data_IF_432205613891
#
_entry.id   IF_432205613891
#
_cell.length_a   1.000
_cell.length_b   1.000
_cell.length_c   1.000
_cell.angle_alpha   90.00
_cell.angle_beta   90.00
_cell.angle_gamma   90.00
#
_symmetry.space_group_name_H-M   'P 1'
#
loop_
_entity.id
_entity.type
_entity.pdbx_description
1 polymer ?
#
# COMPACT_ATOMS: atom_id res chain seq x y z
N UNK A 1 -3.62 31.23 -7.78
CA UNK A 1 -2.64 30.30 -7.51
C UNK A 1 -3.16 29.48 -7.87
N UNK A 2 -2.03 29.21 -8.81
CA UNK A 2 -1.96 27.65 -9.40
C UNK A 2 -2.34 25.88 -8.37
N UNK A 3 -2.65 25.04 -8.24
CA UNK A 3 -2.80 24.24 -7.53
C UNK A 3 -1.63 22.97 -7.92
N UNK A 4 -1.03 22.50 -7.19
CA UNK A 4 0.62 21.64 -7.08
C UNK A 4 0.29 20.61 -6.40
N UNK A 5 -0.42 19.07 -7.35
CA UNK A 5 -0.13 17.99 -6.28
C UNK A 5 0.92 17.21 -6.28
N UNK A 6 1.07 16.81 -5.01
CA UNK A 6 2.08 16.20 -4.41
C UNK A 6 2.14 14.77 -4.32
N UNK A 7 3.30 13.94 -5.04
CA UNK A 7 3.00 12.45 -4.47
C UNK A 7 3.84 12.08 -3.61
N UNK A 8 3.14 11.30 -2.77
CA UNK A 8 3.66 10.44 -1.12
C UNK A 8 5.15 10.42 -1.20
N UNK A 9 5.61 10.68 -2.59
CA UNK A 9 7.53 10.14 -2.30
C UNK A 9 7.82 11.42 -2.16
N UNK A 10 7.32 12.85 -2.43
CA UNK A 10 7.45 14.17 -2.21
C UNK A 10 7.55 14.69 -1.21
N UNK A 11 6.44 14.05 -0.56
CA UNK A 11 5.76 14.56 0.89
C UNK A 11 7.01 15.08 2.06
N UNK A 12 7.83 13.64 2.12
CA UNK A 12 8.95 14.16 3.41
C UNK A 12 9.22 15.45 3.11
N UNK A 13 9.90 15.83 1.82
CA UNK A 13 10.14 17.15 1.64
C UNK A 13 9.24 18.16 1.20
N UNK A 14 8.56 18.19 1.62
CA UNK A 14 7.04 19.15 1.70
C UNK A 14 6.65 19.32 2.49
N UNK A 15 6.98 18.69 3.71
CA UNK A 15 6.52 18.59 5.52
C UNK A 15 5.16 17.90 5.09
N UNK A 16 5.15 17.02 4.55
CA UNK A 16 3.81 16.30 4.34
C UNK A 16 2.54 16.94 3.65
N UNK A 17 2.82 18.30 3.13
CA UNK A 17 1.73 18.50 2.43
C UNK A 17 1.19 17.76 1.22
N UNK A 18 0.05 17.66 0.62
CA UNK A 18 -0.24 17.14 -0.44
C UNK A 18 -0.75 17.54 -1.48
N UNK A 19 -1.52 19.27 -1.52
CA UNK A 19 -0.96 20.22 -2.38
C UNK A 19 -0.36 21.18 -1.33
N UNK A 20 0.49 21.82 -2.97
CA UNK A 20 1.27 23.38 -2.64
C UNK A 20 -0.03 24.13 -3.94
N UNK A 21 0.31 25.65 -3.49
CA UNK A 21 -0.33 26.59 -3.51
C UNK A 21 1.20 27.50 -4.49
N UNK A 22 0.85 27.91 -5.81
CA UNK A 22 2.19 28.45 -6.01
C UNK A 22 1.81 29.37 -7.13
N UNK A 23 2.35 30.41 -7.08
CA UNK A 23 1.94 31.60 -8.69
C UNK A 23 2.76 31.78 -9.55
N UNK A 24 2.30 31.93 -10.52
CA UNK A 24 3.51 31.81 -11.95
C UNK A 24 2.86 31.84 -13.54
N UNK A 25 3.24 32.38 -14.22
CA UNK A 25 2.39 32.65 -15.57
C UNK A 25 2.87 31.48 -16.30
N UNK A 26 4.06 30.34 -15.83
CA UNK A 26 4.68 29.58 -16.41
C UNK A 26 4.83 28.18 -15.59
N UNK A 27 5.19 27.22 -15.94
CA UNK A 27 5.80 25.75 -15.26
C UNK A 27 6.47 26.24 -15.17
N UNK A 28 7.62 26.76 -15.10
CA UNK A 28 9.21 27.07 -14.48
C UNK A 28 8.83 27.99 -13.41
N UNK A 29 7.88 29.25 -14.14
CA UNK A 29 7.73 30.30 -12.68
C UNK A 29 7.28 29.36 -11.51
N UNK A 30 5.86 28.68 -11.90
CA UNK A 30 5.31 27.73 -10.49
C UNK A 30 6.50 26.97 -9.94
N UNK A 31 7.31 25.93 -10.51
CA UNK A 31 8.71 24.78 -10.45
C UNK A 31 9.14 25.74 -9.22
N UNK A 32 10.22 26.92 -10.13
CA UNK A 32 10.72 28.11 -9.01
C UNK A 32 10.26 28.72 -7.43
N UNK A 33 8.85 28.92 -7.84
CA UNK A 33 8.93 29.13 -6.88
C UNK A 33 8.17 28.27 -5.64
N UNK A 34 7.86 27.02 -6.06
CA UNK A 34 7.27 25.89 -4.82
C UNK A 34 9.17 25.41 -4.08
N UNK A 35 10.25 25.88 -5.25
CA UNK A 35 11.69 25.30 -4.96
C UNK A 35 12.08 26.49 -4.10
N UNK A 36 11.68 27.81 -4.29
CA UNK A 36 12.03 28.72 -3.45
C UNK A 36 11.42 28.63 -2.01
N UNK A 37 10.57 28.09 -1.63
CA UNK A 37 9.82 27.78 -0.71
C UNK A 37 10.20 26.29 -0.14
N UNK A 38 10.72 25.23 -0.70
CA UNK A 38 11.15 23.93 -0.28
C UNK A 38 12.31 23.69 -1.38
N UNK A 39 13.54 23.55 -0.99
CA UNK A 39 14.60 23.66 -1.31
C UNK A 39 15.25 22.38 -2.21
N UNK A 40 14.73 21.43 -1.09
CA UNK A 40 14.76 20.71 -0.77
C UNK A 40 14.13 19.70 -2.26
N UNK A 41 12.80 20.22 -2.80
CA UNK A 41 12.45 19.43 -4.32
C UNK A 41 13.25 20.09 -5.39
N UNK A 42 14.52 20.89 -5.28
CA UNK A 42 14.79 21.10 -6.13
C UNK A 42 15.81 20.23 -6.94
N UNK A 43 16.74 19.11 -6.06
CA UNK A 43 17.53 18.62 -7.16
C UNK A 43 16.66 17.40 -7.73
N UNK A 44 15.02 17.10 -7.22
CA UNK A 44 14.87 16.19 -7.57
C UNK A 44 14.01 16.33 -8.75
N UNK A 45 13.09 17.78 -8.70
CA UNK A 45 12.68 17.86 -10.09
C UNK A 45 13.31 18.68 -11.12
N UNK A 46 14.88 19.14 -10.87
CA UNK A 46 15.45 20.10 -12.02
C UNK A 46 16.83 19.22 -11.83
N UNK A 47 17.20 19.38 -13.45
CA UNK A 47 18.49 18.89 -13.27
C UNK A 47 19.79 19.79 -13.30
N UNK A 48 21.09 19.66 -13.57
CA UNK A 48 22.11 20.25 -13.19
C UNK A 48 21.99 21.26 -14.13
N UNK A 49 21.84 21.14 -15.17
CA UNK A 49 21.30 22.10 -16.16
C UNK A 49 20.33 23.45 -15.88
N UNK A 50 19.24 22.81 -15.33
CA UNK A 50 18.18 23.72 -14.36
C UNK A 50 17.37 23.49 -15.01
N UNK A 51 17.27 22.42 -15.88
CA UNK A 51 15.70 21.74 -16.83
C UNK A 51 14.89 20.65 -16.08
N UNK A 52 14.18 20.13 -16.52
CA UNK A 52 13.12 18.76 -15.91
C UNK A 52 13.58 18.04 -16.06
N UNK A 53 13.67 17.17 -14.71
CA UNK A 53 14.52 15.91 -14.85
C UNK A 53 13.55 14.62 -15.84
N UNK A 54 14.66 14.15 -16.72
CA UNK A 54 13.83 12.99 -17.34
C UNK A 54 13.10 11.86 -16.68
N UNK A 55 13.71 12.02 -15.30
CA UNK A 55 12.98 11.07 -14.19
C UNK A 55 11.84 11.42 -13.50
N UNK A 56 11.04 12.83 -14.02
CA UNK A 56 9.82 13.15 -13.41
C UNK A 56 8.89 13.45 -14.93
N UNK A 57 7.68 13.23 -14.40
CA UNK A 57 6.83 13.78 -15.68
C UNK A 57 5.75 14.57 -14.77
N UNK A 58 5.76 15.63 -15.78
CA UNK A 58 4.90 16.69 -14.89
C UNK A 58 3.46 17.09 -16.04
N UNK A 59 2.29 16.96 -15.55
CA UNK A 59 0.74 17.41 -16.08
C UNK A 59 0.54 18.74 -16.00
N UNK A 60 0.01 19.06 -16.79
CA UNK A 60 -0.79 20.49 -16.64
C UNK A 60 -2.46 19.74 -16.95
N UNK A 61 -3.39 20.14 -16.32
CA UNK A 61 -4.73 19.07 -16.44
C UNK A 61 -4.98 18.18 -17.58
N UNK A 62 -3.89 17.24 -16.89
CA UNK A 62 -3.91 15.75 -17.73
C UNK A 62 -3.22 15.65 -19.19
N UNK A 63 -2.17 16.63 -19.14
CA UNK A 63 -1.58 16.88 -20.52
C UNK A 63 -0.51 16.80 -20.19
N UNK A 64 0.83 16.06 -20.81
CA UNK A 64 2.18 15.90 -20.31
C UNK A 64 3.10 17.29 -21.02
N UNK A 65 3.84 18.12 -19.79
CA UNK A 65 4.47 19.37 -20.46
C UNK A 65 5.43 19.10 -21.51
N UNK A 66 5.46 18.20 -21.78
CA UNK A 66 6.91 17.64 -22.78
C UNK A 66 6.05 17.85 -24.26
N UNK A 67 4.83 17.52 -23.92
CA UNK A 67 4.13 17.37 -25.56
C UNK A 67 3.56 19.09 -26.13
N UNK A 68 3.88 19.81 -24.92
CA UNK A 68 3.63 21.23 -24.90
C UNK A 68 4.96 22.19 -25.29
N UNK A 69 5.63 23.36 -24.40
CA UNK A 69 6.40 24.47 -24.17
C UNK A 69 7.21 23.58 -23.26
N UNK A 70 7.02 22.20 -22.39
CA UNK A 70 7.70 22.26 -21.50
C UNK A 70 7.73 23.11 -20.13
N UNK A 71 8.68 24.18 -19.92
CA UNK A 71 9.07 24.78 -18.93
C UNK A 71 7.91 26.22 -19.37
N UNK A 72 8.12 26.66 -20.16
CA UNK A 72 7.54 27.71 -21.14
C UNK A 72 5.99 27.87 -21.08
N UNK A 73 5.18 26.58 -20.74
CA UNK A 73 3.83 26.27 -20.87
C UNK A 73 3.36 27.36 -20.12
N UNK A 74 2.40 27.87 -20.61
CA UNK A 74 1.47 28.72 -19.97
C UNK A 74 0.52 28.35 -18.77
N UNK A 75 0.41 28.60 -17.82
CA UNK A 75 -0.07 28.06 -16.46
C UNK A 75 -1.09 29.30 -16.36
N UNK A 76 -2.78 28.92 -15.88
CA UNK A 76 -3.70 30.22 -14.96
C UNK A 76 -3.78 29.69 -13.81
N UNK A 77 -4.38 30.29 -12.79
CA UNK A 77 -4.44 30.13 -11.36
C UNK A 77 -5.84 28.72 -11.29
N UNK A 78 -6.40 28.65 -12.53
CA UNK A 78 -7.01 27.33 -12.32
C UNK A 78 -6.43 26.58 -12.65
N UNK A 79 -5.31 26.01 -13.17
CA UNK A 79 -4.55 25.14 -13.71
C UNK A 79 -4.24 23.83 -12.20
N UNK A 80 -4.34 22.68 -12.45
CA UNK A 80 -4.00 21.91 -11.65
C UNK A 80 -2.83 20.93 -12.18
N UNK A 81 -1.17 21.17 -11.76
CA UNK A 81 -0.24 20.29 -11.79
C UNK A 81 -0.01 18.70 -11.07
N UNK A 82 0.01 18.41 -11.82
CA UNK A 82 0.58 16.87 -11.06
C UNK A 82 1.99 16.55 -11.38
N UNK A 83 3.22 15.73 -10.42
CA UNK A 83 4.19 15.79 -10.45
C UNK A 83 3.78 14.10 -10.45
N UNK A 84 4.52 13.40 -11.32
CA UNK A 84 4.68 11.74 -11.54
C UNK A 84 6.17 11.69 -11.66
N UNK A 85 6.66 11.26 -10.36
CA UNK A 85 8.13 10.51 -10.20
C UNK A 85 8.07 9.36 -11.29
N UNK A 86 9.17 8.93 -12.25
CA UNK A 86 9.31 7.93 -13.38
C UNK A 86 10.06 6.83 -12.67
N UNK A 87 9.16 6.45 -11.05
CA UNK A 87 9.50 4.72 -10.18
C UNK A 87 8.37 3.85 -10.94
N UNK A 88 8.99 2.83 -11.34
CA UNK A 88 8.17 1.91 -11.42
C UNK A 88 7.04 1.25 -10.52
N UNK A 89 5.75 1.27 -10.63
CA UNK A 89 4.82 1.39 -9.19
C UNK A 89 4.41 0.10 -8.20
N UNK A 90 4.79 0.61 -6.86
CA UNK A 90 4.63 -0.22 -6.13
C UNK A 90 4.51 0.41 -4.87
N UNK A 91 3.48 0.49 -4.13
CA UNK A 91 2.20 -0.40 -2.92
C UNK A 91 3.21 0.62 -1.46
N UNK A 92 2.25 2.07 -1.71
CA UNK A 92 1.24 1.95 -0.20
C UNK A 92 -0.02 2.27 0.05
N UNK A 93 -0.55 0.91 -0.58
CA UNK A 93 -1.71 1.16 -0.17
C UNK A 93 -2.05 -0.88 -0.55
N UNK A 94 -1.12 -1.57 0.08
CA UNK A 94 -1.78 -2.91 0.49
C UNK A 94 -1.61 -2.76 2.18
N UNK A 95 -2.77 -1.77 2.87
CA UNK A 95 -3.20 -2.59 3.91
C UNK A 95 -4.22 -3.57 3.97
N UNK A 96 -4.00 -4.25 3.24
CA UNK A 96 -4.05 -5.71 3.35
C UNK A 96 -3.36 -6.37 4.66
N UNK A 97 -3.93 -6.42 5.52
CA UNK A 97 -4.09 -7.68 7.29
C UNK A 97 -4.15 -8.66 6.34
N UNK A 98 -3.23 -9.22 5.85
CA UNK A 98 -2.80 -10.35 5.05
C UNK A 98 -2.52 -11.21 5.73
N UNK A 99 -3.50 -12.09 7.04
CA UNK A 99 -3.61 -13.28 7.84
C UNK A 99 -3.00 -14.46 7.07
N UNK A 100 -1.87 -14.58 6.48
CA UNK A 100 -1.21 -15.60 6.29
C UNK A 100 0.40 -15.66 6.44
N UNK A 101 0.23 -15.99 8.34
CA UNK A 101 1.05 -16.72 8.76
C UNK A 101 0.23 -17.51 9.45
N UNK A 102 0.03 -18.99 9.31
CA UNK A 102 -0.28 -20.16 10.25
C UNK A 102 0.96 -20.98 9.49
N UNK A 103 1.77 -21.68 10.54
CA UNK A 103 2.90 -22.43 10.16
C UNK A 103 2.38 -23.50 9.82
N UNK A 104 2.71 -24.16 8.64
CA UNK A 104 2.83 -25.03 7.84
C UNK A 104 3.96 -26.06 8.33
N UNK A 105 3.68 -26.71 9.40
CA UNK A 105 4.53 -27.83 10.02
C UNK A 105 5.73 -28.28 8.95
N UNK A 106 7.11 -28.26 9.23
CA UNK A 106 8.07 -28.49 8.97
C UNK A 106 7.79 -29.86 9.58
N UNK A 107 8.22 -31.39 9.02
CA UNK A 107 9.06 -32.43 9.90
C UNK A 107 8.07 -33.65 8.98
N UNK A 108 8.90 -33.37 7.53
CA UNK A 108 8.57 -34.84 6.96
C UNK A 108 10.24 -35.33 6.81
N UNK A 109 10.61 -36.43 8.04
CA UNK A 109 11.45 -37.16 8.00
C UNK A 109 11.25 -38.56 8.82
N UNK A 110 11.30 -39.46 7.88
CA UNK A 110 11.39 -41.25 8.92
C UNK A 110 11.70 -41.43 9.98
N UNK A 111 10.66 -42.10 11.00
CA UNK A 111 11.07 -43.52 11.10
C UNK A 111 9.87 -44.29 11.61
N UNK A 112 9.13 -45.44 11.24
CA UNK A 112 8.59 -46.31 11.78
C UNK A 112 9.39 -47.05 13.01
N UNK A 113 9.11 -48.42 13.74
CA UNK A 113 7.40 -49.18 13.83
C UNK A 113 6.67 -49.16 14.97
N UNK A 114 5.72 -50.04 14.71
CA UNK A 114 5.51 -50.85 15.27
C UNK A 114 4.84 -50.58 16.54
N UNK A 115 3.85 -51.04 17.37
CA UNK A 115 2.77 -52.32 17.57
C UNK A 115 1.17 -52.16 17.82
N UNK A 116 0.88 -53.32 17.04
CA UNK A 116 -0.69 -53.93 17.43
C UNK A 116 -1.26 -54.13 19.14
N UNK A 117 -2.51 -53.28 18.89
CA UNK A 117 -3.91 -54.30 19.43
C UNK A 117 -5.08 -53.63 19.63
N UNK A 118 -5.84 -54.57 18.63
CA UNK A 118 -6.50 -55.20 19.45
C UNK A 118 -7.73 -54.64 19.97
N UNK A 119 -9.06 -54.21 20.38
CA UNK A 119 -9.75 -54.77 19.30
C UNK A 119 -11.11 -53.87 19.79
N UNK A 120 -11.57 -53.90 18.29
CA UNK A 120 -13.35 -53.67 18.58
C UNK A 120 -14.45 -54.28 18.10
N UNK A 121 -15.22 -55.13 18.68
CA UNK A 121 -16.35 -55.81 18.27
C UNK A 121 -17.51 -55.68 19.83
N UNK A 122 -18.45 -55.07 19.37
CA UNK A 122 -19.71 -55.01 19.04
C UNK A 122 -20.80 -55.85 20.10
N UNK A 123 -21.74 -55.50 19.86
CA UNK A 123 -23.00 -55.89 20.18
C UNK A 123 -24.05 -55.55 21.62
N UNK A 124 -25.36 -54.65 21.23
CA UNK A 124 -26.44 -55.10 20.93
C UNK A 124 -26.84 -55.36 21.47
N UNK A 125 -28.83 -55.13 21.49
CA UNK A 125 -30.09 -55.45 22.61
C UNK A 125 -29.74 -55.87 23.87
N UNK A 126 -30.60 -55.33 24.64
CA UNK A 126 -32.21 -55.28 24.36
C UNK A 126 -32.87 -55.64 25.43
N UNK A 127 -33.90 -55.42 26.31
CA UNK A 127 -34.94 -55.44 27.22
C UNK A 127 -34.54 -55.16 28.28
N UNK A 128 -35.63 -54.14 28.83
CA UNK A 128 -36.05 -53.97 29.87
C UNK A 128 -37.21 -55.52 30.49
N UNK A 129 -37.33 -55.94 32.11
CA UNK A 129 -38.33 -55.01 32.30
C UNK A 129 -37.70 -55.26 34.17
N UNK A 130 -38.94 -54.30 34.98
CA UNK A 130 -39.16 -54.72 35.98
C UNK A 130 -39.05 -55.60 37.35
N UNK A 131 -38.61 -54.80 38.24
CA UNK A 131 -38.92 -54.91 39.60
C UNK A 131 -38.68 -54.48 41.10
N UNK A 132 -38.92 -53.97 41.70
CA UNK A 132 -38.86 -54.23 43.26
C UNK A 132 -38.69 -55.35 44.00
N UNK A 133 -38.37 -54.99 45.55
CA UNK A 133 -38.20 -53.88 46.37
C UNK A 133 -37.19 -54.61 47.72
N UNK A 134 -36.65 -53.09 48.65
CA UNK A 134 -36.38 -53.26 49.24
C UNK A 134 -36.20 -51.93 50.34
N UNK A 135 -37.24 -51.28 50.75
CA UNK A 135 -37.17 -50.66 51.90
C UNK A 135 -37.15 -51.02 53.36
N UNK A 136 -36.40 -51.44 54.07
CA UNK A 136 -36.73 -51.96 55.61
C UNK A 136 -35.59 -51.85 55.75
N UNK A 137 -36.19 -50.62 57.11
CA UNK A 137 -35.08 -50.00 58.56
C UNK A 137 -33.53 -50.77 58.95
N UNK A 138 -33.03 -49.35 58.92
CA UNK A 138 -32.49 -49.25 60.71
C UNK A 138 -32.53 -48.10 60.95
#
# INVERSE_FOLDING_TARGET
>A
MTTVRIPPVLRDVTGGAKHLEAGGESVGEVVQAIVASHPDLGPRLLDADGQLNRFVNVYLNDTDIRHLDALATKVTEHDTIVLLPAMAGGSSGCRYRCPLDSPRTSAYTARQPVQESRTNVSQTIGSQPSSDPAARAQ
#
